data_IF_776489247421
#
_entry.id   IF_776489247421
#
_cell.length_a   1.000
_cell.length_b   1.000
_cell.length_c   1.000
_cell.angle_alpha   90.00
_cell.angle_beta   90.00
_cell.angle_gamma   90.00
#
_symmetry.space_group_name_H-M   'P 1'
#
loop_
_entity.id
_entity.type
_entity.pdbx_description
1 polymer ?
#
# COMPACT_ATOMS: atom_id res chain seq x y z
N UNK A 1 -27.64 3.00 8.66
CA UNK A 1 -26.21 2.67 8.53
C UNK A 1 -25.10 3.08 7.41
N UNK A 2 -25.40 4.58 6.97
CA UNK A 2 -24.92 4.77 5.95
C UNK A 2 -22.94 5.96 6.21
N UNK A 3 -23.26 6.67 7.56
CA UNK A 3 -22.58 7.32 8.18
C UNK A 3 -21.55 6.77 8.77
N UNK A 4 -22.12 5.69 9.29
CA UNK A 4 -20.94 4.98 10.52
C UNK A 4 -19.35 4.37 10.02
N UNK A 5 -19.93 3.15 9.26
CA UNK A 5 -18.53 2.00 8.85
C UNK A 5 -18.91 2.38 7.30
N UNK A 6 -19.97 3.23 6.71
CA UNK A 6 -19.69 2.92 5.07
C UNK A 6 -18.72 3.29 4.78
N UNK A 7 -17.60 2.17 3.21
CA UNK A 7 -16.38 2.68 3.01
C UNK A 7 -16.01 4.48 2.70
N UNK A 8 -16.95 4.68 1.75
CA UNK A 8 -17.08 6.16 1.31
C UNK A 8 -16.80 7.24 2.46
N UNK A 9 -16.58 6.86 3.86
CA UNK A 9 -16.63 7.72 5.13
C UNK A 9 -15.17 7.87 5.74
N UNK A 10 -14.97 6.58 5.36
CA UNK A 10 -13.14 5.89 5.93
C UNK A 10 -12.49 7.64 5.59
N UNK A 11 -12.60 7.85 4.36
CA UNK A 11 -11.75 8.94 3.86
C UNK A 11 -11.93 10.33 4.01
N UNK A 12 -13.51 10.53 4.51
CA UNK A 12 -14.27 11.54 5.13
C UNK A 12 -14.46 11.73 6.21
N UNK A 13 -13.64 10.85 7.00
CA UNK A 13 -13.83 11.37 8.30
C UNK A 13 -12.69 12.26 8.50
N UNK A 14 -11.44 11.65 7.97
CA UNK A 14 -9.87 12.85 8.26
C UNK A 14 -10.13 13.85 7.82
N UNK A 15 -11.01 14.30 6.46
CA UNK A 15 -11.33 15.09 5.54
C UNK A 15 -12.12 15.93 6.57
N UNK A 16 -12.76 15.82 6.93
CA UNK A 16 -13.81 16.50 8.02
C UNK A 16 -13.45 16.89 9.03
N UNK A 17 -12.55 15.85 9.69
CA UNK A 17 -12.05 16.16 11.23
C UNK A 17 -10.89 17.33 11.20
N UNK A 18 -10.07 16.94 10.06
CA UNK A 18 -9.06 17.68 9.94
C UNK A 18 -9.36 19.20 9.06
N UNK A 19 -10.54 19.61 8.45
CA UNK A 19 -10.83 20.57 7.73
C UNK A 19 -9.94 21.04 6.78
N UNK A 20 -9.73 19.45 6.07
CA UNK A 20 -9.15 19.67 4.32
C UNK A 20 -9.97 19.66 3.35
N UNK A 21 -9.51 20.26 1.97
CA UNK A 21 -10.49 20.28 1.33
C UNK A 21 -10.23 20.00 -0.23
N UNK A 22 -9.27 18.71 -0.28
CA UNK A 22 -8.66 18.37 -1.16
C UNK A 22 -9.49 16.94 -1.59
N UNK A 23 -9.30 16.05 -2.50
CA UNK A 23 -10.00 14.63 -2.97
C UNK A 23 -9.90 13.86 -1.92
N UNK A 24 -11.23 13.83 -1.53
CA UNK A 24 -10.86 12.36 -0.57
C UNK A 24 -11.94 11.07 -0.81
N UNK A 25 -11.00 10.29 -0.72
CA UNK A 25 -11.00 9.10 -1.83
C UNK A 25 -10.91 7.18 -1.00
N UNK A 26 -11.95 6.65 -1.24
CA UNK A 26 -11.35 4.88 -0.36
C UNK A 26 -10.95 4.62 -1.23
N UNK A 27 -10.12 3.75 -1.09
CA UNK A 27 -9.55 2.51 -2.41
C UNK A 27 -10.02 1.41 -1.90
N UNK A 28 -10.26 0.81 -2.31
CA UNK A 28 -10.40 -1.07 -2.56
C UNK A 28 -9.39 -1.54 -3.57
N UNK A 29 -8.62 -2.28 -3.38
CA UNK A 29 -7.65 -3.13 -4.71
C UNK A 29 -7.09 -4.03 -3.48
N UNK A 30 -8.10 -4.62 -2.06
CA UNK A 30 -7.14 -5.65 -1.09
C UNK A 30 -5.75 -5.28 -1.26
N UNK A 31 -4.84 -6.31 -0.82
CA UNK A 31 -3.37 -5.74 -0.36
C UNK A 31 -2.71 -5.27 -1.17
N UNK A 32 -3.34 -4.64 -2.07
CA UNK A 32 -2.79 -3.65 -2.43
C UNK A 32 -2.75 -2.32 -2.21
N UNK A 33 -4.06 -2.12 -1.65
CA UNK A 33 -4.95 -1.06 -1.83
C UNK A 33 -3.84 0.21 -1.20
N UNK A 34 -2.61 0.04 -0.07
CA UNK A 34 -1.78 0.90 0.68
C UNK A 34 -1.07 1.95 -0.32
N UNK A 35 -0.35 0.90 -1.27
CA UNK A 35 0.45 1.03 -2.48
C UNK A 35 -0.42 1.77 -3.78
N UNK A 36 -1.54 1.25 -3.90
CA UNK A 36 -2.28 2.22 -4.95
C UNK A 36 -2.60 3.42 -4.41
N UNK A 37 -3.26 3.69 -2.91
CA UNK A 37 -3.26 4.59 -2.71
C UNK A 37 -1.95 5.99 -2.54
N UNK A 38 -1.00 5.26 -2.24
CA UNK A 38 0.25 6.23 -2.69
C UNK A 38 0.26 6.08 -3.79
N UNK A 39 0.22 5.65 -4.87
CA UNK A 39 0.53 6.07 -5.88
C UNK A 39 -0.43 7.00 -6.66
N UNK A 40 -1.82 6.77 -6.21
CA UNK A 40 -2.47 7.83 -6.87
C UNK A 40 -2.20 9.24 -6.42
N UNK A 41 -1.93 9.34 -5.30
CA UNK A 41 -1.58 10.23 -4.20
C UNK A 41 -0.22 10.83 -5.02
N UNK A 42 1.02 10.25 -5.43
CA UNK A 42 2.32 10.61 -5.96
C UNK A 42 1.50 11.50 -7.59
N UNK A 43 0.43 10.55 -7.80
CA UNK A 43 0.00 11.44 -9.49
C UNK A 43 -0.73 12.72 -9.68
N UNK A 44 -1.69 12.76 -8.55
CA UNK A 44 -1.92 13.50 -8.16
C UNK A 44 -1.22 14.85 -7.20
N UNK A 45 -0.15 15.15 -6.98
CA UNK A 45 0.98 16.03 -6.88
C UNK A 45 1.77 16.22 -7.65
N UNK A 46 1.65 15.43 -8.86
CA UNK A 46 2.55 15.56 -10.09
C UNK A 46 1.75 16.34 -10.91
N UNK A 47 0.71 16.23 -11.29
CA UNK A 47 -0.33 16.81 -11.95
C UNK A 47 -0.86 18.49 -11.06
N UNK A 48 -0.32 19.04 -9.86
CA UNK A 48 -0.48 19.85 -9.32
C UNK A 48 -2.07 19.98 -8.63
N UNK A 49 -3.06 18.39 -8.92
CA UNK A 49 -3.85 19.02 -8.42
C UNK A 49 -4.38 19.41 -6.73
N UNK A 50 -3.34 18.70 -6.07
CA UNK A 50 -3.08 18.54 -4.72
C UNK A 50 -1.54 19.15 -4.12
N UNK A 51 -1.46 19.69 -3.11
CA UNK A 51 -0.28 20.16 -2.81
C UNK A 51 0.83 19.65 -1.53
N UNK A 52 -0.28 18.91 -0.99
CA UNK A 52 -0.03 17.54 -0.20
C UNK A 52 -0.79 16.36 -0.37
N UNK A 53 -0.29 15.46 0.22
CA UNK A 53 -1.89 13.77 0.56
C UNK A 53 -1.56 13.31 1.59
N UNK A 54 -2.79 12.54 2.17
CA UNK A 54 -2.47 11.95 3.29
C UNK A 54 -2.79 10.79 2.85
N UNK A 55 -1.94 9.67 2.88
CA UNK A 55 -2.50 8.13 2.14
C UNK A 55 -2.43 7.61 3.74
N UNK A 56 -3.71 6.92 4.19
CA UNK A 56 -3.94 6.25 5.45
C UNK A 56 -4.58 5.00 5.18
N UNK A 57 -4.27 3.46 5.60
CA UNK A 57 -4.81 2.20 5.90
C UNK A 57 -4.79 1.93 7.08
N UNK A 58 -6.23 0.93 7.27
CA UNK A 58 -6.20 0.13 8.27
C UNK A 58 -6.59 -1.40 7.70
N UNK A 59 -6.71 -2.15 8.40
CA UNK A 59 -6.85 -3.87 8.36
C UNK A 59 -7.25 -4.49 9.42
N UNK A 60 -8.40 -4.71 9.68
CA UNK A 60 -9.02 -5.51 11.31
C UNK A 60 -9.89 -6.55 10.50
N UNK A 61 -9.80 -7.50 11.25
CA UNK A 61 -10.63 -8.90 11.73
C UNK A 61 -11.45 -8.87 12.82
N UNK A 62 -12.45 -8.39 12.32
CA UNK A 62 -13.24 -7.75 13.41
C UNK A 62 -14.78 -9.17 13.88
N UNK A 63 -14.64 -10.04 13.36
CA UNK A 63 -15.25 -11.42 13.22
C UNK A 63 -14.65 -12.81 12.94
N UNK A 64 -14.85 -13.23 13.83
CA UNK A 64 -13.79 -14.92 13.99
C UNK A 64 -14.05 -15.43 12.40
N UNK A 65 -15.67 -15.24 11.75
CA UNK A 65 -15.59 -15.95 10.52
C UNK A 65 -14.95 -15.37 9.17
N UNK A 66 -14.09 -14.08 9.33
CA UNK A 66 -13.36 -13.96 8.72
C UNK A 66 -11.94 -14.89 8.40
N UNK A 67 -11.59 -15.06 9.59
CA UNK A 67 -10.17 -15.73 10.19
C UNK A 67 -10.59 -17.39 9.48
N UNK A 68 -11.77 -18.04 9.95
CA UNK A 68 -12.32 -19.00 9.81
C UNK A 68 -12.75 -19.72 8.51
N UNK A 69 -12.54 -18.76 7.35
CA UNK A 69 -13.25 -18.40 5.78
C UNK A 69 -12.12 -19.76 5.17
N UNK A 70 -11.22 -20.23 5.69
CA UNK A 70 -10.04 -20.72 5.06
C UNK A 70 -10.76 -21.85 4.30
N UNK A 71 -12.16 -22.71 4.32
CA UNK A 71 -12.76 -23.29 3.31
C UNK A 71 -13.12 -23.17 1.97
N UNK A 72 -13.29 -22.18 1.41
CA UNK A 72 -14.14 -21.98 0.14
C UNK A 72 -13.25 -21.15 -1.16
N UNK A 73 -12.27 -20.20 -0.55
CA UNK A 73 -11.38 -19.79 -1.70
C UNK A 73 -9.83 -20.31 -1.32
N UNK A 74 -10.06 -22.27 -1.94
CA UNK A 74 -8.55 -23.08 -1.72
C UNK A 74 -7.42 -22.45 -0.63
N UNK A 75 -7.58 -22.91 0.72
CA UNK A 75 -6.24 -23.06 1.42
C UNK A 75 -5.37 -22.36 1.08
N UNK A 76 -5.29 -20.76 1.49
CA UNK A 76 -4.65 -19.89 1.44
C UNK A 76 -3.60 -19.31 2.91
N UNK A 77 -4.46 -20.01 3.87
CA UNK A 77 -3.97 -19.96 5.32
C UNK A 77 -3.22 -21.37 5.53
N UNK A 78 -2.19 -20.37 6.41
CA UNK A 78 -0.72 -21.44 6.39
C UNK A 78 -1.16 -22.64 7.71
N UNK A 79 -1.32 -24.02 7.62
CA UNK A 79 -1.62 -24.54 8.92
C UNK A 79 -0.65 -24.38 10.03
N UNK A 80 0.73 -23.71 9.58
CA UNK A 80 1.37 -23.41 10.30
C UNK A 80 1.67 -22.10 11.06
N UNK A 81 0.71 -21.40 10.84
CA UNK A 81 0.84 -20.34 11.41
C UNK A 81 1.81 -19.30 10.96
N UNK A 82 2.08 -19.20 10.29
CA UNK A 82 3.71 -18.70 9.78
C UNK A 82 3.84 -18.29 8.59
N UNK A 83 4.15 -17.44 7.57
CA UNK A 83 4.31 -16.75 6.40
C UNK A 83 5.70 -17.08 5.92
N UNK A 84 5.69 -18.66 5.40
CA UNK A 84 7.60 -19.35 4.97
C UNK A 84 7.85 -18.01 3.72
N UNK A 85 8.05 -17.15 3.63
CA UNK A 85 7.89 -16.21 2.37
C UNK A 85 9.54 -16.87 2.06
N UNK A 86 9.42 -17.39 0.37
CA UNK A 86 10.35 -17.85 -0.25
C UNK A 86 11.12 -18.68 0.12
N UNK A 87 10.22 -19.62 0.84
CA UNK A 87 10.62 -20.95 1.85
C UNK A 87 10.51 -22.01 0.88
N UNK A 88 10.66 -23.43 0.34
CA UNK A 88 10.25 -24.97 -0.21
C UNK A 88 9.04 -25.08 1.02
N UNK A 89 9.14 -24.70 1.86
CA UNK A 89 7.78 -25.19 2.67
C UNK A 89 6.81 -24.19 2.85
N UNK A 90 6.90 -23.70 1.92
CA UNK A 90 5.70 -22.29 1.76
C UNK A 90 4.31 -22.93 1.45
N UNK A 91 3.30 -23.23 2.73
CA UNK A 91 2.33 -23.78 2.89
C UNK A 91 0.97 -22.58 2.98
N UNK A 92 1.24 -21.24 2.90
CA UNK A 92 -0.14 -20.43 2.70
C UNK A 92 0.52 -19.05 3.43
N UNK A 93 -0.41 -18.12 3.60
CA UNK A 93 0.26 -17.28 4.50
C UNK A 93 -1.05 -17.16 5.95
N UNK A 94 -0.52 -16.06 6.78
CA UNK A 94 -1.09 -15.51 8.21
C UNK A 94 -1.64 -14.24 7.85
N UNK A 95 -3.43 -13.90 8.01
CA UNK A 95 -3.83 -12.53 8.35
C UNK A 95 -3.16 -11.88 9.41
N UNK A 96 -2.74 -10.78 9.18
CA UNK A 96 -2.25 -9.69 9.86
C UNK A 96 -3.13 -8.16 10.27
N UNK A 97 -3.05 -7.56 11.36
CA UNK A 97 -3.50 -6.28 11.20
C UNK A 97 -2.70 -5.54 11.63
N UNK A 98 -3.68 -4.30 11.29
CA UNK A 98 -2.96 -2.70 11.04
C UNK A 98 -3.31 -1.50 10.77
N UNK A 99 -3.03 -0.46 11.25
CA UNK A 99 -3.04 0.53 11.24
C UNK A 99 -1.62 1.44 10.26
N UNK A 100 -1.58 2.06 8.93
CA UNK A 100 -0.83 2.80 8.45
C UNK A 100 -1.29 4.70 8.54
N UNK A 101 -0.24 5.18 8.38
CA UNK A 101 0.00 6.59 7.84
C UNK A 101 0.47 7.07 7.25
N UNK A 102 0.73 8.00 6.16
CA UNK A 102 2.06 8.87 5.96
C UNK A 102 1.34 10.21 5.64
N UNK A 103 2.00 11.10 5.02
CA UNK A 103 1.88 12.74 4.52
C UNK A 103 2.97 12.63 3.60
N UNK A 104 2.45 12.91 2.33
CA UNK A 104 3.18 13.28 1.07
C UNK A 104 3.26 14.30 0.13
N UNK A 105 4.18 14.97 0.08
CA UNK A 105 4.43 16.25 -0.74
C UNK A 105 5.64 16.30 -1.70
N UNK A 106 5.30 17.13 -2.70
CA UNK A 106 6.31 17.49 -3.40
C UNK A 106 7.62 17.29 -2.73
N UNK A 107 8.92 17.55 -3.48
CA UNK A 107 10.33 16.97 -2.36
C UNK A 107 10.40 19.07 -2.67
N UNK A 108 10.18 19.80 -3.36
CA UNK A 108 10.35 20.87 -3.43
C UNK A 108 9.93 21.66 -2.69
N UNK A 109 8.45 21.53 -2.12
CA UNK A 109 7.36 21.50 -1.10
C UNK A 109 7.76 21.29 -0.19
N UNK A 110 8.41 20.16 0.64
CA UNK A 110 8.94 19.85 1.53
C UNK A 110 10.36 20.47 1.68
N UNK A 111 11.31 21.28 0.96
CA UNK A 111 12.48 21.32 1.16
C UNK A 111 11.79 22.99 1.73
N UNK A 112 11.10 23.51 1.23
CA UNK A 112 10.53 25.01 0.87
C UNK A 112 10.24 25.04 2.23
N UNK A 113 9.16 24.78 3.05
CA UNK A 113 8.66 24.31 3.88
C UNK A 113 9.45 23.64 5.32
N UNK A 114 10.63 23.53 5.00
CA UNK A 114 11.52 22.92 6.16
C UNK A 114 10.80 21.48 6.97
N UNK A 115 10.16 20.74 6.17
CA UNK A 115 9.36 19.51 6.56
C UNK A 115 10.44 18.13 7.06
N UNK A 116 10.32 17.58 7.87
CA UNK A 116 11.32 16.20 8.37
C UNK A 116 10.60 15.43 7.20
N UNK A 117 11.91 15.26 6.13
CA UNK A 117 12.34 14.07 4.92
C UNK A 117 12.65 13.16 5.77
N UNK A 118 11.03 11.87 5.80
CA UNK A 118 11.46 10.62 5.80
C UNK A 118 12.41 9.46 5.03
N UNK A 119 11.51 9.97 3.58
CA UNK A 119 11.90 9.18 2.68
C UNK A 119 11.65 10.07 1.57
N UNK A 120 12.27 9.13 0.14
CA UNK A 120 11.85 9.98 -0.83
C UNK A 120 10.99 8.90 -2.18
N UNK A 121 9.77 9.07 -2.34
CA UNK A 121 9.32 8.25 -3.43
C UNK A 121 9.79 8.66 -4.74
N UNK A 122 10.86 7.37 -5.27
CA UNK A 122 11.47 7.92 -6.15
C UNK A 122 10.47 7.80 -8.01
N UNK A 123 9.67 6.47 -7.44
CA UNK A 123 8.79 6.46 -8.83
C UNK A 123 7.58 5.34 -8.10
N UNK A 124 6.67 5.04 -8.77
CA UNK A 124 5.67 4.28 -8.26
C UNK A 124 4.77 4.27 -9.70
N UNK A 125 4.51 2.55 -9.52
CA UNK A 125 3.27 1.92 -10.37
C UNK A 125 2.23 1.28 -10.12
N UNK A 126 0.86 1.14 -10.82
CA UNK A 126 -0.16 0.46 -10.46
C UNK A 126 -0.20 -0.47 -12.26
N UNK A 127 -0.79 -1.52 -12.18
CA UNK A 127 -1.41 -1.76 -13.23
C UNK A 127 -2.32 -3.63 -12.41
N UNK A 128 -2.83 -3.87 -13.68
CA UNK A 128 -3.65 -5.30 -13.31
C UNK A 128 -3.20 -6.90 -13.67
N UNK A 129 -3.26 -7.60 -13.11
CA UNK A 129 -3.08 -9.09 -14.06
C UNK A 129 -3.86 -9.35 -15.21
N UNK A 130 -4.76 -8.93 -15.47
CA UNK A 130 -5.70 -9.41 -16.44
C UNK A 130 -6.51 -10.23 -16.50
N UNK A 131 -6.60 -11.22 -18.07
CA UNK A 131 -6.69 -12.39 -17.76
C UNK A 131 -5.72 -13.35 -17.31
N UNK A 132 -6.08 -14.54 -16.05
CA UNK A 132 -4.94 -15.31 -15.63
C UNK A 132 -5.67 -16.52 -15.87
N UNK A 133 -4.98 -17.49 -15.09
CA UNK A 133 -6.04 -19.01 -15.06
C UNK A 133 -6.98 -19.21 -14.20
N UNK A 134 -7.46 -17.68 -13.33
CA UNK A 134 -8.25 -17.91 -12.51
C UNK A 134 -8.65 -16.29 -12.04
N UNK A 135 -9.23 -15.41 -11.58
CA UNK A 135 -9.51 -14.45 -11.37
C UNK A 135 -8.63 -13.59 -9.93
N UNK A 136 -8.18 -14.60 -9.35
CA UNK A 136 -7.03 -14.74 -8.06
C UNK A 136 -5.76 -15.09 -8.50
N UNK A 137 -5.66 -15.50 -9.41
CA UNK A 137 -4.36 -16.41 -9.78
C UNK A 137 -3.36 -15.01 -10.77
N UNK A 138 -1.84 -15.16 -9.81
CA UNK A 138 -0.96 -13.77 -10.13
C UNK A 138 -0.89 -14.26 -11.65
N UNK A 139 -0.03 -13.42 -12.06
CA UNK A 139 0.91 -13.11 -13.66
C UNK A 139 1.63 -12.57 -13.56
N UNK A 140 3.00 -13.08 -13.75
CA UNK A 140 4.16 -13.10 -13.37
C UNK A 140 4.92 -11.66 -14.41
N UNK A 141 4.05 -11.83 -15.71
CA UNK A 141 4.16 -10.57 -16.85
C UNK A 141 3.71 -9.13 -16.29
N UNK A 142 2.69 -9.14 -15.43
CA UNK A 142 2.03 -8.02 -15.26
C UNK A 142 2.76 -7.45 -14.27
N UNK A 143 2.90 -8.28 -12.80
CA UNK A 143 4.31 -8.25 -11.83
C UNK A 143 5.50 -7.51 -11.98
N UNK A 144 6.42 -8.21 -13.60
CA UNK A 144 7.57 -7.70 -14.17
C UNK A 144 7.07 -5.91 -15.03
N UNK A 145 6.08 -5.78 -15.56
CA UNK A 145 5.67 -4.78 -16.12
C UNK A 145 5.16 -3.56 -15.45
N UNK A 146 4.70 -3.66 -14.15
CA UNK A 146 4.48 -3.13 -13.47
C UNK A 146 5.68 -2.18 -11.97
N UNK A 147 6.82 -3.42 -12.33
CA UNK A 147 7.77 -2.91 -11.57
C UNK A 147 9.07 -1.92 -12.45
N UNK A 148 9.29 -3.19 -13.73
CA UNK A 148 9.43 -1.87 -14.54
C UNK A 148 9.35 -0.36 -15.06
N UNK A 149 7.58 -0.27 -15.06
CA UNK A 149 7.32 1.33 -15.20
C UNK A 149 7.53 1.93 -13.97
N UNK A 150 7.63 1.45 -12.21
CA UNK A 150 7.76 1.84 -11.62
C UNK A 150 9.35 2.31 -11.77
N UNK A 151 10.28 1.71 -12.00
CA UNK A 151 11.87 2.04 -12.32
C UNK A 151 11.95 3.43 -13.21
N UNK A 152 11.05 3.36 -14.74
CA UNK A 152 11.40 3.91 -15.76
C UNK A 152 10.28 5.58 -15.04
N UNK A 153 9.55 5.78 -14.27
CA UNK A 153 9.24 6.54 -13.79
C UNK A 153 9.95 7.47 -12.54
N UNK A 154 11.00 6.27 -11.89
CA UNK A 154 11.61 6.85 -10.97
C UNK A 154 13.45 7.40 -11.79
N UNK A 155 13.50 7.44 -13.15
CA UNK A 155 14.69 7.52 -14.01
C UNK A 155 15.51 6.56 -13.46
N UNK A 156 15.57 5.08 -13.50
CA UNK A 156 16.25 4.07 -13.18
C UNK A 156 16.36 3.14 -14.14
N UNK A 157 17.54 3.80 -15.06
CA UNK A 157 17.76 2.95 -16.36
C UNK A 157 18.62 1.78 -16.64
N UNK A 158 19.40 1.17 -15.47
CA UNK A 158 20.02 0.48 -15.24
C UNK A 158 19.83 -0.51 -14.42
N UNK A 159 18.81 -1.24 -14.68
CA UNK A 159 18.00 -2.40 -13.79
C UNK A 159 18.52 -3.53 -14.31
N UNK A 160 19.29 -3.76 -13.06
CA UNK A 160 19.59 -5.91 -13.15
C UNK A 160 18.59 -6.05 -12.47
N UNK A 161 18.11 -7.24 -13.13
CA UNK A 161 16.92 -8.06 -12.79
C UNK A 161 17.27 -9.20 -11.36
N UNK A 162 18.86 -8.77 -11.36
CA UNK A 162 19.77 -9.63 -10.12
C UNK A 162 19.39 -8.86 -9.15
N UNK A 163 19.08 -7.63 -9.10
CA UNK A 163 19.20 -6.80 -8.02
C UNK A 163 17.49 -6.48 -7.18
N UNK A 164 16.72 -7.25 -8.28
CA UNK A 164 15.59 -7.40 -7.76
C UNK A 164 15.53 -7.08 -5.86
N UNK A 165 15.58 -6.49 -4.54
CA UNK A 165 15.18 -6.65 -3.69
C UNK A 165 13.94 -6.35 -3.35
N UNK A 166 13.12 -7.70 -3.56
CA UNK A 166 11.92 -7.85 -3.29
C UNK A 166 11.41 -7.24 -2.23
N UNK A 167 10.63 -6.22 -1.58
CA UNK A 167 10.13 -5.18 -0.70
C UNK A 167 11.31 -4.70 0.25
N UNK A 168 12.22 -3.80 -0.67
CA UNK A 168 12.89 -2.67 0.56
C UNK A 168 11.17 -1.74 0.36
N UNK A 169 10.75 -2.36 1.80
CA UNK A 169 9.76 -1.43 2.42
C UNK A 169 10.43 -0.36 3.53
N UNK A 170 10.39 1.01 2.64
CA UNK A 170 11.01 1.58 3.42
C UNK A 170 10.13 1.64 4.67
N UNK A 171 11.09 0.91 6.01
CA UNK A 171 10.31 0.70 7.11
C UNK A 171 10.76 2.09 7.66
N UNK A 172 9.99 3.13 8.22
CA UNK A 172 10.39 3.73 8.66
C UNK A 172 10.22 3.46 10.15
N UNK A 173 11.56 3.38 11.12
CA UNK A 173 11.48 2.71 12.41
C UNK A 173 11.22 3.95 12.94
N UNK A 174 9.99 3.86 13.74
CA UNK A 174 9.92 4.86 15.09
C UNK A 174 10.29 4.10 16.33
N UNK A 175 11.93 4.75 16.78
CA UNK A 175 12.09 4.35 17.88
C UNK A 175 11.71 5.56 18.96
N UNK A 176 10.31 4.97 19.50
CA UNK A 176 10.44 5.41 20.50
C UNK A 176 10.94 5.96 21.74
N UNK A 177 11.51 6.89 21.76
CA UNK A 177 12.39 7.56 23.66
C UNK A 177 11.46 7.12 24.62
N UNK A 178 11.12 5.89 25.18
CA UNK A 178 10.41 5.82 26.26
C UNK A 178 11.37 6.91 27.26
N UNK A 179 10.71 7.89 27.72
CA UNK A 179 11.81 8.37 28.72
C UNK A 179 11.36 7.48 30.31
N UNK A 180 12.68 8.10 30.76
CA UNK A 180 12.79 7.05 32.84
C UNK A 180 12.23 8.20 33.65
#
# INVERSE_FOLDING_TARGET
>A
MAIGVGRAIMANRLSYFLHIKGPSITIDTACSGSLVGLDLACRSLQSGEVDAAIVATSNFYLNPDHVMDAGNVGQAHSPTALCHTFDADADGYVKAEAVSCVIVKRLADAIRDCDPIRAIVRGSASNSNGRTGGIASPSGEAQAAAICSAYSNAGITNFNIRKLIYWKIITIYYRQKVGK
#
